data_IF_436477698711
#
_entry.id   IF_436477698711
#
_cell.length_a   1.000
_cell.length_b   1.000
_cell.length_c   1.000
_cell.angle_alpha   90.00
_cell.angle_beta   90.00
_cell.angle_gamma   90.00
#
_symmetry.space_group_name_H-M   'P 1'
#
loop_
_entity.id
_entity.type
_entity.pdbx_description
1 polymer ?
#
# COMPACT_ATOMS: atom_id res chain seq x y z
N UNK A 1 -0.17 -15.79 -6.22
CA UNK A 1 0.37 -16.10 -4.72
C UNK A 1 -0.82 -16.09 -3.13
N UNK A 2 -0.55 -16.74 -2.59
CA UNK A 2 -1.63 -16.74 -1.52
C UNK A 2 -0.68 -15.86 -0.53
N UNK A 3 -0.62 -14.30 -0.99
CA UNK A 3 -0.31 -13.09 0.06
C UNK A 3 -0.77 -13.20 1.82
N UNK A 4 0.32 -14.06 2.16
CA UNK A 4 0.29 -13.79 3.86
C UNK A 4 0.29 -12.63 4.07
N UNK A 5 -0.65 -11.84 5.36
CA UNK A 5 -0.64 -10.60 5.44
C UNK A 5 0.42 -10.02 6.11
N UNK A 6 1.39 -10.10 5.46
CA UNK A 6 2.63 -9.38 6.05
C UNK A 6 2.92 -7.85 6.23
N UNK A 7 3.65 -7.38 7.52
CA UNK A 7 3.74 -5.94 7.38
C UNK A 7 4.42 -5.36 6.87
N UNK A 8 4.26 -4.28 5.95
CA UNK A 8 5.10 -3.22 4.88
C UNK A 8 5.79 -2.33 5.52
N UNK A 9 4.37 -2.04 6.58
CA UNK A 9 5.52 -0.24 7.43
C UNK A 9 4.94 -0.56 8.97
N UNK A 10 6.26 -0.69 9.68
CA UNK A 10 6.24 -0.65 11.03
C UNK A 10 5.83 0.12 12.05
N UNK A 11 6.22 1.64 11.69
CA UNK A 11 5.92 2.85 11.99
C UNK A 11 4.60 2.90 12.14
N UNK A 12 3.75 2.62 11.04
CA UNK A 12 1.99 2.64 11.22
C UNK A 12 1.64 1.29 11.00
N UNK A 13 2.31 0.16 11.56
CA UNK A 13 1.91 -1.22 11.38
C UNK A 13 0.85 -1.46 9.91
N UNK A 14 1.11 -1.05 9.12
CA UNK A 14 0.40 -1.68 7.69
C UNK A 14 0.62 -2.59 7.05
N UNK A 15 -0.29 -3.54 7.04
CA UNK A 15 -0.32 -4.64 6.28
C UNK A 15 -0.55 -4.61 4.55
N UNK A 16 -0.25 -6.22 4.13
CA UNK A 16 -0.34 -5.87 2.16
C UNK A 16 -2.12 -6.12 2.92
N UNK A 17 -2.84 -6.59 3.61
CA UNK A 17 -4.37 -5.89 3.19
C UNK A 17 -4.73 -4.65 3.74
N UNK A 18 -4.20 -4.02 4.41
CA UNK A 18 -4.58 -2.39 4.32
C UNK A 18 -4.55 -1.78 3.15
N UNK A 19 -3.31 -2.22 2.60
CA UNK A 19 -3.01 -1.69 1.06
C UNK A 19 -4.05 -1.94 -0.05
N UNK A 20 -4.30 -3.64 0.01
CA UNK A 20 -5.27 -4.10 -0.71
C UNK A 20 -7.12 -3.82 -0.40
N UNK A 21 -7.14 -3.54 1.05
CA UNK A 21 -8.64 -3.03 1.54
C UNK A 21 -8.34 -1.45 1.05
N UNK A 22 -7.57 -0.63 0.81
CA UNK A 22 -7.32 0.71 0.33
C UNK A 22 -7.54 1.09 -0.89
N UNK A 23 -6.45 -0.13 -1.55
CA UNK A 23 -7.13 -0.11 -3.32
C UNK A 23 -8.22 -0.23 -3.81
N UNK A 24 -8.95 -1.34 -2.68
CA UNK A 24 -10.39 -1.30 -3.30
C UNK A 24 -11.15 -0.26 -3.00
N UNK A 25 -10.99 1.02 -2.52
CA UNK A 25 -11.65 2.08 -2.62
C UNK A 25 -12.38 2.87 -3.79
N UNK A 26 -11.58 2.17 -4.39
CA UNK A 26 -11.65 3.46 -5.39
C UNK A 26 -12.16 1.99 -7.07
N UNK A 27 -12.94 2.84 -7.83
CA UNK A 27 -12.94 1.24 -8.71
C UNK A 27 -11.90 0.94 -9.87
N UNK A 28 -10.97 2.26 -10.33
CA UNK A 28 -9.76 1.76 -11.00
C UNK A 28 -8.34 2.59 -10.39
N UNK A 29 -7.30 2.35 -10.36
CA UNK A 29 -6.17 3.74 -10.39
C UNK A 29 -5.35 3.01 -11.86
N UNK A 30 -5.17 4.64 -12.43
CA UNK A 30 -4.12 4.56 -13.28
C UNK A 30 -3.13 4.95 -13.54
N UNK A 31 -2.50 4.75 -12.33
CA UNK A 31 -0.81 4.92 -11.98
C UNK A 31 -0.83 4.29 -10.70
N UNK A 32 0.48 3.64 -10.20
CA UNK A 32 1.27 3.11 -9.22
C UNK A 32 1.19 4.66 -8.35
N UNK A 33 1.42 5.47 -8.75
CA UNK A 33 1.97 6.43 -7.93
C UNK A 33 0.41 6.83 -7.61
N UNK A 34 -0.63 7.27 -7.79
CA UNK A 34 -2.26 7.70 -7.99
C UNK A 34 -2.47 6.75 -6.55
N UNK A 35 -2.75 5.23 -7.40
CA UNK A 35 -2.73 4.06 -5.85
C UNK A 35 -2.27 4.45 -4.73
N UNK A 36 -0.60 5.24 -4.59
CA UNK A 36 -0.04 5.11 -3.40
C UNK A 36 -0.29 6.06 -2.44
N UNK A 37 -0.73 7.53 -3.31
CA UNK A 37 -1.55 8.66 -2.68
C UNK A 37 -2.56 7.90 -1.93
N UNK A 38 -3.46 7.19 -2.47
CA UNK A 38 -4.81 6.65 -1.40
C UNK A 38 -4.61 5.83 -0.57
N UNK A 39 -3.74 5.03 -0.74
CA UNK A 39 -3.09 4.30 0.17
C UNK A 39 -1.98 4.76 2.03
N UNK A 40 -1.32 5.99 1.15
CA UNK A 40 -1.11 7.15 1.90
C UNK A 40 -1.80 7.78 2.85
N UNK A 41 -2.61 8.24 2.37
CA UNK A 41 -4.57 8.95 2.74
C UNK A 41 -4.78 7.96 4.13
N UNK A 42 -4.69 6.84 3.45
CA UNK A 42 -5.76 5.94 4.19
C UNK A 42 -4.89 5.19 5.35
N UNK A 43 -3.62 5.26 5.46
CA UNK A 43 -3.08 3.75 5.86
C UNK A 43 -1.99 4.81 6.96
N UNK A 44 -1.67 6.39 6.57
CA UNK A 44 -0.99 6.72 7.04
C UNK A 44 0.88 6.60 6.36
N UNK A 45 1.12 5.22 5.84
CA UNK A 45 2.50 5.05 5.15
C UNK A 45 3.09 5.76 4.86
N UNK A 46 4.27 6.03 5.00
CA UNK A 46 5.49 7.26 4.81
C UNK A 46 5.83 8.09 5.45
N UNK A 47 4.48 8.26 6.26
CA UNK A 47 4.58 9.98 7.02
C UNK A 47 5.45 9.76 8.70
N UNK A 48 6.19 8.38 8.61
CA UNK A 48 7.21 7.91 10.02
C UNK A 48 8.36 8.38 9.59
N UNK A 49 9.28 6.96 9.00
CA UNK A 49 10.11 7.24 8.83
C UNK A 49 10.59 7.06 7.64
N UNK A 50 9.81 6.55 6.42
CA UNK A 50 9.74 6.40 4.97
C UNK A 50 10.79 5.65 4.39
N UNK A 51 10.86 4.85 5.09
CA UNK A 51 11.60 3.24 4.79
C UNK A 51 10.89 2.17 4.18
N UNK A 52 9.57 2.27 4.28
CA UNK A 52 8.70 0.94 3.45
C UNK A 52 8.18 1.87 2.46
N UNK A 53 8.63 3.29 1.66
CA UNK A 53 8.00 3.65 0.83
C UNK A 53 7.83 2.49 -0.71
N UNK A 54 9.59 2.16 -0.86
CA UNK A 54 9.33 1.39 -2.15
C UNK A 54 9.01 0.02 -2.00
N UNK A 55 8.58 -0.47 -0.48
CA UNK A 55 7.92 -1.81 -0.56
C UNK A 55 6.69 -1.81 -1.02
N UNK A 56 6.43 -0.62 -0.24
CA UNK A 56 4.47 -0.29 -0.77
C UNK A 56 4.45 -0.20 -2.28
N UNK A 57 4.97 0.35 -2.99
CA UNK A 57 4.97 0.53 -4.34
C UNK A 57 4.81 -0.59 -5.02
N UNK A 58 5.86 -1.26 -4.32
CA UNK A 58 5.99 -2.87 -4.85
C UNK A 58 4.91 -3.32 -5.15
N UNK A 59 4.50 -3.36 -3.96
CA UNK A 59 3.18 -4.33 -3.13
C UNK A 59 1.99 -4.15 -4.01
N UNK A 60 1.64 -2.48 -3.96
CA UNK A 60 0.81 -1.86 -4.98
C UNK A 60 0.59 -2.49 -6.32
N UNK A 61 1.60 -2.67 -6.98
CA UNK A 61 2.21 -2.63 -8.60
C UNK A 61 1.99 -4.26 -8.78
N UNK A 62 2.27 -5.18 -7.39
CA UNK A 62 1.54 -6.42 -7.26
C UNK A 62 0.22 -7.12 -7.25
N UNK A 63 -0.52 -5.92 -6.77
CA UNK A 63 -2.08 -5.89 -6.28
C UNK A 63 -2.71 -5.46 -7.95
N UNK A 64 -1.73 -4.41 -8.64
CA UNK A 64 -2.63 -3.92 -9.84
C UNK A 64 -2.51 -4.71 -11.11
N UNK A 65 -1.56 -6.19 -10.99
CA UNK A 65 -1.66 -6.76 -11.71
C UNK A 65 -2.22 -8.22 -11.80
#
# INVERSE_FOLDING_TARGET
MSKTNEEICHCKKVTVNDIDRALHTEKKFTDVTEAFKTVQEVTSCSTGCGGCYDKILDTISDLMH
#
